data_IF_534591344671
#
_entry.id   IF_534591344671
#
_cell.length_a   1.000
_cell.length_b   1.000
_cell.length_c   1.000
_cell.angle_alpha   90.00
_cell.angle_beta   90.00
_cell.angle_gamma   90.00
#
_symmetry.space_group_name_H-M   'P 1'
#
loop_
_entity.id
_entity.type
_entity.pdbx_description
1 polymer ?
#
# COMPACT_ATOMS: atom_id res chain seq x y z
N UNK A 1 -14.10 4.43 1.79
CA UNK A 1 -14.09 2.74 1.68
C UNK A 1 -12.20 2.36 1.45
N UNK A 2 -12.40 1.07 2.64
CA UNK A 2 -11.23 0.24 2.70
C UNK A 2 -11.83 -1.08 1.39
N UNK A 3 -10.69 -0.86 0.39
CA UNK A 3 -10.51 -2.21 -0.26
C UNK A 3 -9.39 -3.33 0.11
N UNK A 4 -9.47 -4.82 0.41
CA UNK A 4 -8.95 -5.77 0.78
C UNK A 4 -9.21 -6.60 0.09
N UNK A 5 -8.28 -7.39 0.14
CA UNK A 5 -8.59 -9.34 -0.15
C UNK A 5 -9.55 -10.00 1.00
N UNK A 6 -10.41 -10.74 0.61
CA UNK A 6 -11.07 -12.00 1.34
C UNK A 6 -10.21 -13.05 2.27
N UNK A 7 -8.97 -12.60 2.79
CA UNK A 7 -7.83 -13.03 4.18
C UNK A 7 -9.13 -13.52 5.40
N UNK A 8 -8.53 -13.95 5.89
CA UNK A 8 -9.31 -14.36 7.30
C UNK A 8 -9.10 -13.01 8.61
N UNK A 9 -7.90 -12.74 7.82
CA UNK A 9 -7.90 -10.72 8.64
C UNK A 9 -9.05 -10.18 8.84
N UNK A 10 -9.21 -9.70 6.96
CA UNK A 10 -9.93 -8.49 6.75
C UNK A 10 -11.60 -9.28 6.58
N UNK A 11 -11.68 -10.53 6.91
CA UNK A 11 -13.06 -11.24 6.87
C UNK A 11 -13.21 -11.47 8.55
N UNK A 12 -12.91 -11.05 9.68
CA UNK A 12 -12.74 -11.20 11.34
C UNK A 12 -13.93 -10.42 11.40
N UNK A 13 -14.52 -11.00 12.58
CA UNK A 13 -15.82 -9.98 13.46
C UNK A 13 -15.08 -8.86 13.74
N UNK A 14 -14.04 -8.96 14.69
CA UNK A 14 -12.81 -7.62 14.67
C UNK A 14 -12.83 -6.80 14.11
N UNK A 15 -11.90 -7.26 12.89
CA UNK A 15 -11.78 -6.34 12.01
C UNK A 15 -12.86 -5.63 11.18
N UNK A 16 -14.09 -6.33 10.68
CA UNK A 16 -15.39 -5.53 10.63
C UNK A 16 -15.81 -4.55 11.30
N UNK A 17 -16.08 -4.93 13.34
CA UNK A 17 -16.48 -4.27 13.80
C UNK A 17 -15.51 -3.01 14.01
N UNK A 18 -14.10 -2.85 13.70
CA UNK A 18 -13.09 -1.91 13.84
C UNK A 18 -13.50 -0.90 12.45
N UNK A 19 -13.83 -1.23 11.56
CA UNK A 19 -13.99 -0.59 9.74
C UNK A 19 -15.46 0.32 10.77
N UNK A 20 -16.52 -0.36 11.04
CA UNK A 20 -18.10 -0.11 11.36
C UNK A 20 -17.80 1.49 12.26
N UNK A 21 -17.14 1.30 13.07
CA UNK A 21 -16.79 2.18 14.32
C UNK A 21 -15.86 3.61 13.90
N UNK A 22 -15.53 3.40 12.63
CA UNK A 22 -14.58 4.65 12.04
C UNK A 22 -15.46 4.72 10.98
N UNK A 23 -17.01 4.20 10.66
CA UNK A 23 -18.00 4.66 9.34
C UNK A 23 -17.12 4.62 8.27
N UNK A 24 -16.22 3.55 8.18
CA UNK A 24 -15.51 3.04 6.58
C UNK A 24 -16.16 1.79 6.15
N UNK A 25 -16.86 2.16 5.05
CA UNK A 25 -17.47 0.99 4.23
C UNK A 25 -16.46 -0.28 4.04
N UNK A 26 -16.12 -1.18 4.51
CA UNK A 26 -15.36 -2.52 3.99
C UNK A 26 -15.39 -2.91 2.68
N UNK A 27 -14.65 -2.85 1.26
CA UNK A 27 -15.13 -3.06 0.10
C UNK A 27 -13.78 -4.63 -0.46
N UNK A 28 -14.44 -5.53 -0.27
CA UNK A 28 -13.90 -7.28 -0.85
C UNK A 28 -14.41 -7.34 -2.03
N UNK A 29 -13.73 -6.96 -2.80
CA UNK A 29 -13.94 -7.36 -4.91
C UNK A 29 -15.11 -8.67 -4.90
N UNK A 30 -15.71 -8.73 -5.47
CA UNK A 30 -16.14 -10.28 -6.03
C UNK A 30 -15.16 -10.77 -6.18
N UNK A 31 -15.59 -12.69 -6.44
CA UNK A 31 -14.55 -13.31 -6.69
C UNK A 31 -14.30 -12.79 -8.55
N UNK A 32 -12.68 -12.57 -8.91
CA UNK A 32 -12.17 -12.61 -9.71
C UNK A 32 -12.43 -10.85 -10.10
N UNK A 33 -12.57 -9.88 -9.40
CA UNK A 33 -12.20 -8.72 -9.29
C UNK A 33 -11.02 -7.92 -8.89
N UNK A 34 -9.84 -8.37 -9.54
CA UNK A 34 -8.53 -8.17 -8.84
C UNK A 34 -8.39 -6.95 -9.46
N UNK A 35 -8.60 -5.61 -9.70
CA UNK A 35 -8.54 -4.72 -10.27
C UNK A 35 -8.81 -4.08 -8.51
N UNK A 36 -9.53 -4.29 -7.68
CA UNK A 36 -8.98 -3.28 -6.06
C UNK A 36 -7.76 -3.46 -5.60
N UNK A 37 -7.57 -5.04 -5.63
CA UNK A 37 -6.63 -5.24 -5.14
C UNK A 37 -5.18 -5.14 -5.72
N UNK A 38 -5.33 -4.76 -7.08
CA UNK A 38 -4.07 -4.74 -8.23
C UNK A 38 -3.31 -3.54 -7.83
N UNK A 39 -3.24 -2.47 -7.61
CA UNK A 39 -2.49 -1.37 -7.03
C UNK A 39 -1.76 -1.99 -5.56
N UNK A 40 -2.10 -2.61 -4.75
CA UNK A 40 -1.36 -2.90 -3.45
C UNK A 40 -0.66 -4.23 -3.51
N UNK A 41 -0.85 -4.80 -4.40
CA UNK A 41 -0.28 -6.49 -5.36
C UNK A 41 0.78 -5.48 -6.05
N UNK A 42 0.49 -4.84 -6.61
CA UNK A 42 1.97 -4.15 -7.59
C UNK A 42 2.88 -2.99 -6.33
N UNK A 43 2.49 -2.53 -5.51
CA UNK A 43 3.12 -2.21 -4.75
C UNK A 43 4.32 -3.15 -3.55
N UNK A 44 3.72 -4.52 -3.26
CA UNK A 44 4.10 -5.13 -2.66
C UNK A 44 5.33 -6.26 -3.94
N UNK A 45 5.12 -6.33 -4.74
CA UNK A 45 5.94 -6.60 -6.18
C UNK A 45 7.09 -5.75 -5.90
N UNK A 46 6.91 -4.43 -6.30
CA UNK A 46 7.89 -3.75 -6.23
C UNK A 46 8.78 -3.76 -5.01
N UNK A 47 8.26 -3.79 -3.72
CA UNK A 47 8.83 -3.56 -2.08
C UNK A 47 9.80 -4.90 -2.28
N UNK A 48 9.49 -6.25 -3.12
CA UNK A 48 10.06 -7.11 -2.33
C UNK A 48 11.10 -7.55 -3.44
N UNK A 49 10.94 -7.16 -4.83
CA UNK A 49 11.75 -7.16 -5.68
C UNK A 49 13.28 -6.00 -5.86
N UNK A 50 12.60 -5.02 -5.90
CA UNK A 50 13.20 -3.71 -6.19
C UNK A 50 14.32 -3.85 -4.82
N UNK A 51 13.96 -4.21 -3.61
CA UNK A 51 14.74 -4.04 -2.06
C UNK A 51 14.87 -5.12 -1.51
N UNK A 52 13.97 -5.32 -0.97
CA UNK A 52 13.48 -7.13 0.35
C UNK A 52 14.57 -8.32 0.05
N UNK A 53 14.19 -8.26 -1.41
CA UNK A 53 15.00 -9.67 -2.23
C UNK A 53 16.62 -9.52 -2.28
N UNK A 54 17.25 -7.96 -2.16
CA UNK A 54 18.14 -8.01 -2.88
C UNK A 54 18.96 -7.98 -1.69
N UNK A 55 19.08 -8.32 -0.52
CA UNK A 55 19.70 -7.69 0.65
C UNK A 55 19.21 -9.11 1.83
N UNK A 56 20.47 -9.66 2.26
CA UNK A 56 19.56 -10.37 3.74
C UNK A 56 19.27 -10.15 4.65
N UNK A 57 18.46 -10.20 5.22
CA UNK A 57 17.31 -9.90 6.49
C UNK A 57 17.71 -11.03 7.60
N UNK A 58 18.63 -11.13 8.52
CA UNK A 58 19.47 -11.38 9.32
C UNK A 58 18.13 -11.71 10.54
N UNK A 59 17.53 -10.29 10.82
CA UNK A 59 16.56 -10.42 11.91
C UNK A 59 15.11 -9.17 11.51
N UNK A 60 14.58 -9.71 12.51
CA UNK A 60 12.65 -8.95 11.85
C UNK A 60 13.00 -7.60 12.23
N UNK A 61 14.39 -7.06 12.88
CA UNK A 61 14.28 -5.65 13.39
C UNK A 61 15.32 -4.82 12.08
N UNK A 62 15.80 -5.77 11.44
CA UNK A 62 16.62 -5.48 9.99
C UNK A 62 15.43 -5.78 9.03
N UNK A 63 14.49 -6.26 8.92
CA UNK A 63 12.95 -5.79 8.04
C UNK A 63 12.48 -4.88 8.13
N UNK A 64 12.04 -4.71 9.37
CA UNK A 64 11.55 -3.30 10.06
C UNK A 64 12.42 -2.24 9.30
N UNK A 65 13.72 -1.59 9.46
CA UNK A 65 14.43 -0.85 8.89
C UNK A 65 13.84 -0.56 7.57
N UNK A 66 14.46 -1.91 6.67
CA UNK A 66 14.17 -1.75 5.46
C UNK A 66 13.12 -1.55 5.10
N UNK A 67 11.82 -1.78 5.37
CA UNK A 67 10.53 -1.58 5.09
C UNK A 67 10.26 -0.24 4.97
N UNK A 68 10.13 0.18 6.31
CA UNK A 68 10.80 1.85 6.45
C UNK A 68 11.11 2.60 5.85
N UNK A 69 12.41 2.52 5.88
CA UNK A 69 13.10 2.64 4.61
C UNK A 69 12.82 2.84 3.50
N UNK A 70 12.04 2.10 2.51
CA UNK A 70 11.70 1.83 1.66
C UNK A 70 10.61 2.35 1.57
N UNK A 71 9.53 2.72 2.58
CA UNK A 71 8.12 3.35 2.70
C UNK A 71 8.52 5.02 2.33
N UNK A 72 9.68 5.16 3.19
CA UNK A 72 10.07 6.43 2.67
C UNK A 72 10.44 6.75 1.64
N UNK A 73 11.68 6.22 0.74
CA UNK A 73 12.10 6.53 -0.87
C UNK A 73 10.78 6.36 -1.76
N UNK A 74 9.71 5.10 -1.09
CA UNK A 74 8.45 4.94 -1.95
C UNK A 74 7.85 6.39 -2.24
N UNK A 75 7.39 6.85 -0.90
CA UNK A 75 6.28 8.56 -1.27
C UNK A 75 7.00 9.50 -1.31
N UNK A 76 8.20 9.50 -1.07
CA UNK A 76 9.07 11.14 -0.99
C UNK A 76 9.72 11.03 -2.71
N UNK A 77 10.79 10.01 -3.06
CA UNK A 77 11.82 10.53 -4.13
C UNK A 77 11.34 9.12 -5.09
N UNK A 78 10.60 7.62 -5.25
CA UNK A 78 10.40 7.60 -6.36
C UNK A 78 9.17 8.38 -7.30
N UNK A 79 10.37 8.34 -8.59
CA UNK A 79 9.39 8.49 -9.55
C UNK A 79 8.25 7.62 -10.03
N UNK A 80 6.82 7.86 -10.90
CA UNK A 80 5.94 7.40 -11.43
C UNK A 80 5.56 7.62 -12.28
N UNK A 81 5.47 6.99 -13.85
CA UNK A 81 5.70 7.84 -14.93
C UNK A 81 4.42 7.97 -15.23
N UNK A 82 2.89 7.30 -14.22
CA UNK A 82 2.04 7.79 -14.30
C UNK A 82 1.21 8.78 -13.76
N UNK A 83 2.39 9.31 -12.89
CA UNK A 83 2.17 10.78 -11.89
C UNK A 83 2.83 11.60 -12.85
N UNK A 84 3.52 11.87 -14.25
CA UNK A 84 4.00 12.41 -15.01
C UNK A 84 5.28 12.84 -14.21
N UNK A 85 6.27 11.49 -13.72
CA UNK A 85 7.39 11.46 -13.74
C UNK A 85 7.36 12.49 -12.01
N UNK A 86 6.88 12.43 -10.89
CA UNK A 86 6.51 12.66 -9.95
C UNK A 86 6.31 11.48 -8.57
N UNK A 87 7.09 11.84 -7.45
CA UNK A 87 6.94 10.92 -6.37
C UNK A 87 5.38 11.39 -5.72
N UNK A 88 4.99 10.09 -4.90
CA UNK A 88 3.26 9.91 -4.97
C UNK A 88 2.76 11.43 -3.79
N UNK A 89 3.92 11.65 -2.92
CA UNK A 89 3.59 12.98 -2.47
C UNK A 89 3.57 14.19 -2.62
N UNK A 90 4.49 13.88 -4.13
CA UNK A 90 4.46 15.26 -4.72
C UNK A 90 3.18 15.33 -5.55
N UNK A 91 3.15 13.94 -6.37
CA UNK A 91 1.69 13.92 -7.13
C UNK A 91 0.59 14.49 -6.22
N UNK A 92 0.24 14.19 -4.92
CA UNK A 92 -0.40 14.52 -4.18
C UNK A 92 -0.64 16.43 -4.00
N UNK A 93 0.43 16.62 -3.66
CA UNK A 93 0.69 18.32 -3.60
C UNK A 93 0.10 19.30 -4.65
N UNK A 94 0.50 18.81 -5.88
CA UNK A 94 -0.15 18.95 -7.28
C UNK A 94 -1.60 19.24 -7.33
N UNK A 95 -2.27 18.50 -6.88
CA UNK A 95 -3.57 18.62 -6.64
C UNK A 95 -4.39 19.96 -5.44
N UNK A 96 -3.52 19.50 -4.68
CA UNK A 96 -3.34 20.63 -3.47
C UNK A 96 -3.59 22.20 -4.01
N UNK A 97 -2.96 22.71 -5.10
CA UNK A 97 -2.40 23.94 -5.38
C UNK A 97 -3.22 24.63 -6.38
N UNK A 98 -4.85 24.11 -6.73
CA UNK A 98 -5.64 24.25 -7.45
C UNK A 98 -6.51 24.80 -6.05
N UNK A 99 -6.77 26.11 -5.97
CA UNK A 99 -7.46 26.92 -5.05
C UNK A 99 -7.67 28.36 -5.40
#
# INVERSE_FOLDING_TARGET
VFHSDRGSQYTSKRYRNLLANYGIRASMGDVGACWDNAVVERFFGSLKHDWLLKVPQPTRENMKNDVSAYMRYYNLDRLHTTNGDMSPIDYEKSFRKVS
#
